data_IF_643216457340
#
_entry.id   IF_643216457340
#
_cell.length_a   1.000
_cell.length_b   1.000
_cell.length_c   1.000
_cell.angle_alpha   90.00
_cell.angle_beta   90.00
_cell.angle_gamma   90.00
#
_symmetry.space_group_name_H-M   'P 1'
#
loop_
_entity.id
_entity.type
_entity.pdbx_description
1 polymer ?
#
# COMPACT_ATOMS: atom_id res chain seq x y z
N UNK A 1 -7.88 0.52 21.51
CA UNK A 1 -7.16 1.77 21.03
C UNK A 1 -5.58 1.07 21.09
N UNK A 2 -5.39 2.28 20.24
CA UNK A 2 -3.57 2.03 20.13
C UNK A 2 -2.96 2.84 20.92
N UNK A 3 -1.86 1.75 21.84
CA UNK A 3 -1.02 2.21 23.07
C UNK A 3 0.61 2.73 22.02
N UNK A 4 0.46 4.85 22.24
CA UNK A 4 1.72 4.54 21.34
C UNK A 4 2.90 4.88 22.84
N UNK A 5 4.32 4.71 22.54
CA UNK A 5 5.18 4.91 23.37
C UNK A 5 6.29 3.98 23.16
N UNK A 6 7.50 4.04 23.97
CA UNK A 6 8.55 3.19 24.29
C UNK A 6 8.12 1.81 24.47
N UNK A 7 8.44 0.60 23.54
CA UNK A 7 8.42 -0.57 23.56
C UNK A 7 7.80 -1.59 25.09
N UNK A 8 9.22 -0.97 25.76
CA UNK A 8 9.41 -1.51 27.84
C UNK A 8 8.06 -0.82 28.29
N UNK A 9 6.85 0.07 27.59
CA UNK A 9 6.32 0.75 28.73
C UNK A 9 4.52 0.30 28.08
N UNK A 10 4.51 0.19 26.84
CA UNK A 10 3.60 -0.62 26.02
C UNK A 10 3.68 -1.79 26.14
N UNK A 11 4.28 -2.88 26.90
CA UNK A 11 4.21 -3.91 27.16
C UNK A 11 3.79 -4.47 28.21
N UNK A 12 3.40 -3.18 29.40
CA UNK A 12 2.86 -3.31 30.52
C UNK A 12 1.22 -2.99 29.97
N UNK A 13 0.92 -2.25 29.70
CA UNK A 13 -0.33 -2.21 28.90
C UNK A 13 -0.81 -3.01 27.53
N UNK A 14 -0.68 -3.98 27.52
CA UNK A 14 -1.31 -4.44 26.29
C UNK A 14 -2.43 -5.22 26.15
N UNK A 15 -3.16 -5.02 27.93
CA UNK A 15 -4.52 -5.66 28.31
C UNK A 15 -5.25 -4.59 29.14
N UNK A 16 -4.49 -3.73 28.63
CA UNK A 16 -5.15 -2.42 29.28
C UNK A 16 -6.88 -2.07 28.66
N UNK A 17 -7.67 -2.50 29.48
CA UNK A 17 -8.71 -1.71 29.30
C UNK A 17 -9.65 -0.69 29.81
N UNK A 18 -10.02 0.11 29.21
CA UNK A 18 -10.71 1.35 29.35
C UNK A 18 -12.50 1.55 29.19
N UNK A 19 -12.89 2.10 30.61
CA UNK A 19 -14.11 1.61 30.46
C UNK A 19 -14.69 3.71 30.07
N UNK A 20 -15.09 4.06 28.90
CA UNK A 20 -15.33 5.29 28.31
C UNK A 20 -16.84 5.11 28.24
N UNK A 21 -17.43 6.04 28.99
CA UNK A 21 -19.08 6.18 28.91
C UNK A 21 -19.79 5.11 28.82
N UNK A 22 -19.69 4.00 29.36
CA UNK A 22 -19.84 2.23 29.21
C UNK A 22 -19.72 1.99 27.70
N UNK A 23 -18.59 2.39 27.86
CA UNK A 23 -17.77 1.97 26.08
C UNK A 23 -16.95 0.67 26.93
N UNK A 24 -16.35 0.18 26.77
CA UNK A 24 -15.25 -1.19 26.97
C UNK A 24 -14.21 -0.79 26.01
N UNK A 25 -13.70 -0.46 25.69
CA UNK A 25 -12.14 -0.38 24.83
C UNK A 25 -11.12 -0.97 25.12
N UNK A 26 -10.88 -1.88 24.56
CA UNK A 26 -9.51 -2.61 24.71
C UNK A 26 -8.21 -2.12 24.14
N UNK A 27 -7.29 -2.37 24.26
CA UNK A 27 -6.03 -1.92 23.92
C UNK A 27 -6.29 -3.60 22.84
N UNK A 28 -5.21 -2.51 21.52
CA UNK A 28 -5.25 -3.81 20.26
C UNK A 28 -3.76 -3.61 19.70
N UNK A 29 -2.86 -4.68 19.07
CA UNK A 29 -1.85 -4.32 18.09
C UNK A 29 -2.06 -3.85 17.06
N UNK A 30 -3.07 -3.59 16.81
CA UNK A 30 -3.44 -2.82 15.54
C UNK A 30 -5.13 -2.02 15.01
N UNK A 31 -4.58 -1.07 14.97
CA UNK A 31 -6.28 -0.45 14.65
C UNK A 31 -6.06 0.20 13.58
N UNK A 32 -7.60 0.22 12.38
CA UNK A 32 -8.04 0.89 11.53
C UNK A 32 -8.21 2.34 11.47
N UNK A 33 -7.28 3.11 11.03
CA UNK A 33 -7.58 4.32 11.03
C UNK A 33 -8.06 5.01 9.76
N UNK A 34 -8.79 5.95 8.87
CA UNK A 34 -9.36 6.06 7.84
C UNK A 34 -8.71 5.38 6.21
N UNK A 35 -8.89 4.16 7.06
CA UNK A 35 -8.89 2.45 6.39
C UNK A 35 -7.02 2.69 5.94
N UNK A 36 -6.12 3.01 6.54
CA UNK A 36 -5.11 2.43 7.56
C UNK A 36 -4.64 1.75 8.25
N UNK A 37 -3.61 0.68 7.86
CA UNK A 37 -3.90 -0.16 9.17
C UNK A 37 -2.62 0.20 10.49
N UNK A 38 -2.70 0.80 11.16
CA UNK A 38 -1.42 1.40 12.15
C UNK A 38 -1.19 0.27 13.16
N UNK A 39 -0.31 0.10 13.32
CA UNK A 39 0.59 -0.93 14.40
C UNK A 39 1.50 0.16 15.64
N UNK A 40 1.39 -0.11 16.87
CA UNK A 40 2.01 0.66 18.02
C UNK A 40 3.50 0.85 17.58
N UNK A 41 4.49 0.21 16.85
CA UNK A 41 5.40 0.99 16.07
C UNK A 41 5.22 1.99 15.39
N UNK A 42 4.14 2.15 14.24
CA UNK A 42 3.91 2.97 13.11
C UNK A 42 4.80 2.60 11.96
N UNK A 43 4.81 0.98 12.11
CA UNK A 43 6.11 1.23 10.82
C UNK A 43 4.76 0.39 9.79
N UNK A 44 3.59 0.84 9.78
CA UNK A 44 2.71 0.52 8.43
C UNK A 44 3.19 -0.95 7.65
N UNK A 45 3.73 -1.74 8.42
CA UNK A 45 4.02 -3.04 7.68
C UNK A 45 2.86 -3.80 6.78
N UNK A 46 1.92 -3.92 7.98
CA UNK A 46 0.79 -4.71 7.42
C UNK A 46 -0.44 -3.85 6.76
N UNK A 47 -0.34 -2.55 7.03
CA UNK A 47 -0.94 -1.76 6.18
C UNK A 47 -0.07 -2.41 4.57
N UNK A 48 1.15 -2.13 4.16
CA UNK A 48 1.75 -1.79 3.04
C UNK A 48 1.34 -3.65 1.91
N UNK A 49 1.48 -4.04 3.23
CA UNK A 49 1.47 -6.02 3.10
C UNK A 49 0.04 -6.29 2.13
N UNK A 50 -0.82 -5.60 2.66
CA UNK A 50 -2.39 -5.62 2.66
C UNK A 50 -2.74 -4.99 1.45
N UNK A 51 -2.46 -3.95 1.27
CA UNK A 51 -2.14 -2.94 0.03
C UNK A 51 -1.41 -3.70 -1.02
N UNK A 52 -0.09 -4.31 -1.29
CA UNK A 52 0.24 -4.68 -2.11
C UNK A 52 -0.40 -5.64 -2.53
N UNK A 53 -1.16 -6.55 -1.77
CA UNK A 53 -1.61 -8.28 -1.61
C UNK A 53 -2.61 -8.03 -3.04
N UNK A 54 -3.52 -6.64 -2.48
CA UNK A 54 -4.81 -6.30 -3.42
C UNK A 54 -4.58 -5.95 -4.56
N UNK A 55 -3.85 -4.90 -4.68
CA UNK A 55 -3.23 -4.52 -5.90
C UNK A 55 -2.69 -5.70 -7.17
N UNK A 56 -1.52 -6.79 -6.61
CA UNK A 56 -1.06 -7.87 -7.22
C UNK A 56 -2.47 -8.72 -7.67
N UNK A 57 -3.27 -8.71 -6.78
CA UNK A 57 -4.66 -9.25 -7.03
C UNK A 57 -5.21 -9.11 -8.15
N UNK A 58 -5.51 -7.67 -8.24
CA UNK A 58 -6.30 -6.84 -9.58
C UNK A 58 -5.23 -6.95 -10.78
N UNK A 59 -4.06 -6.50 -10.47
CA UNK A 59 -3.21 -6.67 -11.71
C UNK A 59 -3.17 -8.05 -12.68
N UNK A 60 -3.39 -8.71 -11.91
CA UNK A 60 -3.58 -10.64 -12.49
C UNK A 60 -4.94 -10.76 -13.10
N UNK A 61 -6.10 -10.00 -12.57
CA UNK A 61 -7.12 -10.03 -13.21
C UNK A 61 -7.06 -8.89 -14.27
N UNK A 62 -6.73 -7.82 -14.49
CA UNK A 62 -6.16 -6.78 -15.29
C UNK A 62 -5.45 -7.41 -16.37
N UNK A 63 -4.11 -8.42 -16.26
CA UNK A 63 -3.54 -8.69 -16.94
C UNK A 63 -3.93 -10.16 -17.68
N UNK A 64 -4.88 -10.82 -17.02
CA UNK A 64 -5.81 -11.78 -17.82
C UNK A 64 -6.65 -11.00 -19.23
N UNK A 65 -7.20 -10.15 -19.03
CA UNK A 65 -8.19 -9.61 -19.81
C UNK A 65 -7.86 -8.55 -20.78
N UNK A 66 -6.26 -8.58 -20.28
CA UNK A 66 -5.29 -7.29 -21.33
C UNK A 66 -5.28 -7.09 -22.51
N UNK A 67 -5.30 -8.22 -23.30
CA UNK A 67 -5.90 -8.70 -24.45
C UNK A 67 -7.28 -7.99 -25.24
N UNK A 68 -7.70 -7.80 -24.45
CA UNK A 68 -9.27 -7.34 -24.73
C UNK A 68 -9.92 -5.72 -24.59
N UNK A 69 -8.83 -5.40 -23.68
CA UNK A 69 -8.65 -4.06 -23.10
C UNK A 69 -7.97 -2.94 -24.30
N UNK A 70 -8.32 -1.66 -24.32
CA UNK A 70 -7.76 -0.66 -24.96
C UNK A 70 -6.52 -0.40 -24.22
N UNK A 71 -5.71 0.59 -24.59
CA UNK A 71 -4.72 1.34 -23.71
C UNK A 71 -5.21 2.32 -22.39
N UNK A 72 -6.35 3.32 -23.18
CA UNK A 72 -6.98 3.96 -22.47
C UNK A 72 -7.79 3.13 -20.79
N UNK A 73 -8.56 2.39 -21.59
CA UNK A 73 -9.02 1.25 -20.24
C UNK A 73 -8.41 1.02 -19.13
N UNK A 74 -7.68 -0.02 -20.08
CA UNK A 74 -6.54 -0.42 -18.99
C UNK A 74 -5.97 0.39 -17.99
N UNK A 75 -5.25 1.78 -18.59
CA UNK A 75 -5.64 2.62 -17.64
C UNK A 75 -6.38 3.11 -16.75
N UNK A 76 -7.61 3.38 -16.89
CA UNK A 76 -8.63 3.67 -15.95
C UNK A 76 -8.78 2.43 -15.23
N UNK A 77 -8.54 1.34 -15.79
CA UNK A 77 -8.56 0.01 -14.41
C UNK A 77 -7.49 0.16 -13.75
N UNK A 78 -6.40 0.12 -13.98
CA UNK A 78 -4.93 0.17 -13.13
C UNK A 78 -4.70 1.52 -12.24
N UNK A 79 -5.15 1.93 -12.53
CA UNK A 79 -5.64 3.74 -11.64
C UNK A 79 -7.13 3.43 -10.71
N UNK A 80 -7.86 3.08 -11.24
CA UNK A 80 -8.96 2.65 -9.97
C UNK A 80 -9.09 1.92 -8.81
N UNK A 81 -8.11 0.57 -9.61
CA UNK A 81 -8.10 -0.60 -8.57
C UNK A 81 -6.47 -0.53 -8.07
N UNK A 82 -5.45 0.03 -8.65
CA UNK A 82 -4.23 0.05 -8.21
C UNK A 82 -3.38 1.66 -7.53
N UNK A 83 -3.42 2.09 -8.71
CA UNK A 83 -2.51 3.67 -8.18
C UNK A 83 -3.18 4.37 -7.19
N UNK A 84 -4.62 4.50 -7.14
CA UNK A 84 -5.43 5.24 -6.02
C UNK A 84 -5.37 4.72 -5.26
N UNK A 85 -5.01 3.48 -4.19
CA UNK A 85 -4.57 2.64 -3.41
C UNK A 85 -3.54 3.16 -2.85
N UNK A 86 -2.07 3.15 -3.93
CA UNK A 86 -1.19 3.53 -3.65
C UNK A 86 -1.04 5.27 -3.01
N UNK A 87 -1.57 5.81 -3.48
CA UNK A 87 -1.38 7.26 -3.83
C UNK A 87 -2.00 7.41 -2.74
N UNK A 88 -2.92 7.24 -2.16
CA UNK A 88 -3.94 7.26 -0.64
C UNK A 88 -3.15 7.46 0.22
N UNK A 89 -1.83 6.95 0.78
CA UNK A 89 -1.07 6.95 1.72
C UNK A 89 0.42 7.48 1.62
N UNK A 90 0.34 8.05 0.20
CA UNK A 90 1.56 8.67 -0.43
C UNK A 90 2.35 9.80 0.61
N UNK A 91 1.67 10.35 1.40
CA UNK A 91 1.90 11.68 2.32
C UNK A 91 2.71 11.11 3.71
N UNK A 92 1.79 9.72 4.08
CA UNK A 92 2.23 9.01 5.28
C UNK A 92 3.42 8.60 4.91
N UNK A 93 3.91 8.04 3.96
CA UNK A 93 4.80 7.21 3.45
C UNK A 93 6.14 7.69 3.09
N UNK A 94 5.97 9.55 2.85
CA UNK A 94 7.17 10.55 3.03
C UNK A 94 8.38 10.16 3.69
N UNK A 95 8.91 10.35 3.58
CA UNK A 95 10.48 9.80 4.65
C UNK A 95 10.56 8.54 4.97
N UNK A 96 9.51 7.42 4.60
CA UNK A 96 10.01 6.32 5.60
C UNK A 96 10.51 5.24 4.51
N UNK A 97 11.62 4.34 5.20
CA UNK A 97 12.73 3.79 4.77
C UNK A 97 12.27 3.05 3.45
N UNK A 98 13.32 3.06 2.28
CA UNK A 98 13.39 2.87 0.77
C UNK A 98 13.00 1.44 0.81
N UNK A 99 13.06 0.63 1.92
CA UNK A 99 13.54 -0.87 2.00
C UNK A 99 11.73 -1.32 2.17
N UNK A 100 11.25 -0.77 2.83
CA UNK A 100 9.49 -0.98 3.09
C UNK A 100 9.35 -0.76 2.04
N UNK A 101 9.18 0.82 1.02
CA UNK A 101 8.74 1.03 -0.19
C UNK A 101 9.19 0.07 -1.22
N UNK A 102 9.82 -0.87 -1.66
CA UNK A 102 10.14 -1.41 -2.11
C UNK A 102 8.70 -2.64 -2.73
N UNK A 103 7.95 -3.02 -2.05
CA UNK A 103 7.16 -3.86 -2.44
C UNK A 103 5.85 -3.11 -3.07
N UNK A 104 5.51 -1.65 -2.77
CA UNK A 104 4.80 -0.88 -3.76
C UNK A 104 5.51 -0.37 -5.05
N UNK A 105 6.70 0.05 -5.25
CA UNK A 105 7.73 0.15 -6.19
C UNK A 105 7.30 -0.92 -7.18
N UNK A 106 7.23 -2.37 -6.64
CA UNK A 106 7.45 -3.13 -7.19
C UNK A 106 6.11 -3.39 -8.16
N UNK A 107 4.82 -3.39 -7.07
CA UNK A 107 3.53 -2.95 -7.65
C UNK A 107 3.17 -2.40 -8.93
N UNK A 108 3.62 -0.74 -9.11
CA UNK A 108 3.67 0.48 -9.48
C UNK A 108 4.41 -0.32 -10.93
N UNK A 109 5.53 -0.60 -10.98
CA UNK A 109 6.73 -1.39 -11.87
C UNK A 109 5.93 -2.30 -12.56
N UNK A 110 4.92 -3.42 -11.99
CA UNK A 110 4.20 -4.39 -12.72
C UNK A 110 2.81 -3.48 -13.65
N UNK A 111 2.62 -2.56 -12.54
CA UNK A 111 1.16 -1.82 -13.04
C UNK A 111 1.47 -1.32 -14.92
N UNK A 112 2.76 -0.74 -14.52
CA UNK A 112 3.51 -0.24 -15.83
C UNK A 112 3.74 -1.09 -16.71
N UNK A 113 4.14 -2.26 -16.93
CA UNK A 113 4.28 -3.41 -17.90
C UNK A 113 3.15 -4.15 -17.94
N UNK A 114 2.21 -4.21 -17.37
CA UNK A 114 0.66 -4.38 -17.56
C UNK A 114 0.44 -3.71 -18.85
N UNK A 115 0.09 -2.55 -18.82
CA UNK A 115 -0.05 -0.95 -19.66
C UNK A 115 0.40 -1.11 -20.87
N UNK A 116 1.73 -1.09 -21.10
CA UNK A 116 2.50 -0.84 -21.53
C UNK A 116 2.94 -2.34 -22.39
N UNK A 117 2.52 -3.51 -22.14
CA UNK A 117 3.00 -4.77 -22.60
C UNK A 117 4.08 -5.22 -22.55
N UNK A 118 5.13 -4.47 -22.07
CA UNK A 118 6.46 -4.21 -22.06
C UNK A 118 7.08 -5.63 -21.28
N UNK A 119 8.02 -6.34 -22.32
CA UNK A 119 8.50 -7.66 -21.79
C UNK A 119 9.17 -7.00 -20.34
N UNK A 120 9.54 -8.61 -19.47
CA UNK A 120 10.12 -8.32 -17.95
C UNK A 120 11.63 -7.95 -17.87
N UNK A 121 12.22 -7.75 -19.27
CA UNK A 121 13.69 -7.74 -19.02
C UNK A 121 13.62 -6.38 -19.48
N UNK A 122 12.99 -5.84 -20.18
CA UNK A 122 13.26 -4.09 -20.42
C UNK A 122 13.59 -3.30 -18.90
N UNK A 123 14.34 -2.29 -19.02
CA UNK A 123 14.26 -1.28 -17.94
C UNK A 123 12.87 -0.79 -17.67
N UNK A 124 12.89 -0.50 -16.31
CA UNK A 124 11.28 0.11 -16.20
C UNK A 124 11.21 1.41 -16.00
N UNK A 125 12.83 2.07 -15.75
CA UNK A 125 12.88 3.43 -15.95
C UNK A 125 12.38 4.71 -16.94
N UNK A 126 12.42 3.37 -18.05
CA UNK A 126 12.25 5.00 -19.54
C UNK A 126 10.31 4.60 -19.30
N UNK A 127 10.19 3.43 -19.37
CA UNK A 127 8.34 2.83 -19.32
C UNK A 127 7.74 4.03 -18.12
N UNK A 128 8.02 3.95 -17.24
CA UNK A 128 7.64 5.14 -16.43
C UNK A 128 7.48 6.17 -16.90
N UNK A 129 8.95 7.05 -16.99
CA UNK A 129 8.79 8.33 -17.68
C UNK A 129 7.69 8.31 -18.65
N UNK A 130 7.80 7.58 -19.84
CA UNK A 130 6.72 7.47 -21.17
C UNK A 130 5.15 7.45 -20.26
N UNK A 131 5.15 6.93 -18.58
CA UNK A 131 3.28 7.27 -18.71
C UNK A 131 3.56 8.43 -17.68
N UNK A 132 4.52 9.70 -17.65
CA UNK A 132 4.53 10.42 -16.70
C UNK A 132 4.33 9.82 -15.31
N UNK A 133 4.36 9.04 -14.85
CA UNK A 133 4.37 7.92 -13.77
C UNK A 133 5.46 8.45 -12.70
N UNK A 134 5.35 9.22 -11.33
CA UNK A 134 6.56 8.85 -9.88
C UNK A 134 6.96 7.84 -9.87
N UNK A 135 7.98 7.55 -9.20
CA UNK A 135 8.71 5.96 -8.51
C UNK A 135 8.18 6.59 -7.05
N UNK A 136 7.67 5.28 -6.45
CA UNK A 136 7.30 5.45 -5.14
C UNK A 136 8.24 5.75 -4.08
N UNK A 137 9.54 5.22 -4.75
CA UNK A 137 10.77 5.41 -3.79
C UNK A 137 11.45 7.16 -4.34
N UNK A 138 11.75 7.93 -3.98
CA UNK A 138 12.42 9.24 -4.22
C UNK A 138 14.40 9.20 -4.08
#
# INVERSE_FOLDING_TARGET
MLVLGPKKQRELLLNLTINLNGCTVVSNKTVKDLGVTLDPDLSFEEHIKTVSRTAFFHLRNIAKIRNFLSKNDAEKCIHAFVTSRLDYCNALLSGYPDKALNKLQLVLNTAARILTRTHKKYYITPVLASLHWLPVKG
#
